data_IF_363046112185
#
_entry.id   IF_363046112185
#
_cell.length_a   1.000
_cell.length_b   1.000
_cell.length_c   1.000
_cell.angle_alpha   90.00
_cell.angle_beta   90.00
_cell.angle_gamma   90.00
#
_symmetry.space_group_name_H-M   'P 1'
#
loop_
_entity.id
_entity.type
_entity.pdbx_description
1 polymer ?
#
# COMPACT_ATOMS: atom_id res chain seq x y z
N UNK A 1 -12.52 -14.12 -22.61
CA UNK A 1 -12.89 -13.75 -21.50
C UNK A 1 -13.91 -13.98 -20.37
N UNK A 2 -13.77 -14.28 -19.77
CA UNK A 2 -15.11 -13.77 -18.67
C UNK A 2 -15.61 -12.55 -18.31
N UNK A 3 -16.89 -12.31 -18.57
CA UNK A 3 -16.96 -11.06 -18.05
C UNK A 3 -17.28 -11.28 -16.26
N UNK A 4 -16.59 -10.68 -16.11
CA UNK A 4 -16.46 -10.17 -14.72
C UNK A 4 -17.25 -8.85 -14.29
N UNK A 5 -18.23 -8.32 -13.47
CA UNK A 5 -19.27 -7.59 -13.54
C UNK A 5 -18.44 -6.56 -12.59
N UNK A 6 -16.65 -6.80 -11.84
CA UNK A 6 -15.46 -5.98 -12.12
C UNK A 6 -14.63 -4.85 -12.90
N UNK A 7 -15.18 -5.85 -14.02
CA UNK A 7 -13.97 -5.16 -15.04
C UNK A 7 -12.77 -5.70 -14.87
N UNK A 8 -12.86 -7.31 -14.44
CA UNK A 8 -11.44 -7.64 -14.61
C UNK A 8 -11.10 -8.08 -15.91
N UNK A 9 -9.95 -8.17 -16.22
CA UNK A 9 -9.38 -8.57 -17.32
C UNK A 9 -8.21 -9.70 -17.60
N UNK A 10 -8.35 -11.01 -17.45
CA UNK A 10 -7.69 -12.01 -17.45
C UNK A 10 -8.02 -13.46 -18.55
N UNK A 11 -6.70 -13.94 -18.93
CA UNK A 11 -7.58 -15.41 -19.88
C UNK A 11 -6.52 -16.68 -19.02
N UNK A 12 -7.33 -17.17 -18.28
CA UNK A 12 -6.68 -18.46 -18.02
C UNK A 12 -6.90 -19.43 -18.85
N UNK A 13 -6.76 -19.70 -19.83
CA UNK A 13 -6.19 -20.20 -20.63
C UNK A 13 -4.74 -19.74 -21.35
N UNK A 14 -4.16 -19.06 -21.33
CA UNK A 14 -3.07 -18.38 -21.76
C UNK A 14 -1.79 -18.73 -20.12
N UNK A 15 -0.93 -18.60 -21.06
CA UNK A 15 0.40 -18.18 -20.03
C UNK A 15 0.68 -16.94 -19.32
N UNK A 16 0.17 -16.69 -20.18
CA UNK A 16 0.81 -15.14 -19.52
C UNK A 16 -0.77 -14.29 -19.36
N UNK A 17 -1.71 -14.94 -18.77
CA UNK A 17 -2.62 -14.60 -18.36
C UNK A 17 -3.56 -13.47 -18.96
N UNK A 18 -3.22 -13.17 -20.66
CA UNK A 18 -3.96 -12.23 -21.23
C UNK A 18 -3.10 -10.91 -21.42
N UNK A 19 -1.60 -11.45 -21.12
CA UNK A 19 -0.96 -9.86 -21.19
C UNK A 19 -0.32 -9.75 -22.33
N UNK A 20 -0.21 -10.29 -22.82
CA UNK A 20 0.72 -10.34 -24.53
C UNK A 20 -0.85 -10.16 -25.61
N UNK A 21 -2.23 -10.01 -25.39
CA UNK A 21 -2.93 -9.39 -25.88
C UNK A 21 -3.52 -8.05 -25.69
N UNK A 22 -3.20 -7.96 -24.27
CA UNK A 22 -2.94 -6.29 -23.98
C UNK A 22 -2.04 -5.81 -24.14
N UNK A 23 -0.66 -6.02 -24.51
CA UNK A 23 0.26 -5.46 -24.91
C UNK A 23 -0.43 -4.92 -26.74
N UNK A 24 -0.75 -5.62 -27.10
CA UNK A 24 -1.71 -5.46 -28.59
C UNK A 24 -2.24 -4.06 -28.13
N UNK A 25 -3.50 -4.09 -27.46
CA UNK A 25 -4.35 -3.24 -27.31
C UNK A 25 -3.39 -1.78 -27.10
N UNK A 26 -2.37 -2.09 -26.12
CA UNK A 26 -1.36 -0.83 -25.83
C UNK A 26 -0.78 -0.39 -27.18
N UNK A 27 -0.22 -1.10 -27.98
CA UNK A 27 0.58 -0.62 -29.46
C UNK A 27 -0.35 0.22 -30.20
N UNK A 28 -1.49 0.19 -30.29
CA UNK A 28 -2.87 0.83 -30.74
C UNK A 28 -3.40 1.99 -30.18
N UNK A 29 -3.57 1.79 -28.61
CA UNK A 29 -3.62 3.02 -27.97
C UNK A 29 -2.41 3.79 -27.61
N UNK A 30 -1.65 3.32 -27.16
CA UNK A 30 -0.71 4.46 -26.75
C UNK A 30 -0.30 5.38 -27.76
N UNK A 31 -0.31 5.07 -28.87
CA UNK A 31 0.29 6.22 -29.69
C UNK A 31 -0.66 7.21 -30.43
N UNK A 32 -1.94 6.81 -30.53
CA UNK A 32 -3.33 7.63 -30.32
C UNK A 32 -2.85 8.86 -29.35
N UNK A 33 -3.40 8.05 -28.26
CA UNK A 33 -3.39 8.84 -26.91
C UNK A 33 -2.56 9.97 -26.75
N UNK A 34 -0.85 9.70 -27.42
CA UNK A 34 0.08 10.80 -27.14
C UNK A 34 0.11 11.69 -28.56
N UNK A 35 -0.66 11.13 -29.18
CA UNK A 35 -0.63 11.77 -30.62
C UNK A 35 -1.98 13.23 -30.18
N UNK A 36 -3.00 12.90 -29.77
CA UNK A 36 -3.88 13.52 -28.97
C UNK A 36 -2.95 14.91 -27.90
N UNK A 37 -2.22 13.88 -27.07
CA UNK A 37 -1.93 15.12 -25.78
C UNK A 37 -0.75 14.36 -25.72
N UNK A 38 0.64 14.45 -26.23
CA UNK A 38 2.10 13.88 -25.80
C UNK A 38 2.31 14.18 -24.14
N UNK A 39 1.71 14.99 -23.42
CA UNK A 39 1.83 15.24 -21.57
C UNK A 39 0.71 14.50 -20.87
N UNK A 40 -0.13 13.77 -21.50
CA UNK A 40 -0.84 12.45 -20.43
C UNK A 40 -0.02 11.39 -20.17
N UNK A 41 -0.18 11.12 -19.41
CA UNK A 41 0.63 9.48 -18.82
C UNK A 41 -0.48 8.58 -18.91
N UNK A 42 -0.21 7.23 -19.03
CA UNK A 42 -0.80 6.15 -19.87
C UNK A 42 -0.30 5.07 -18.64
N UNK A 43 -1.65 4.48 -18.02
CA UNK A 43 -1.18 3.65 -16.72
C UNK A 43 -1.80 2.21 -17.98
N UNK A 44 -1.13 1.13 -17.57
CA UNK A 44 -1.34 -0.25 -17.58
C UNK A 44 -2.73 -0.63 -16.60
N UNK A 45 -3.53 -1.35 -16.98
CA UNK A 45 -4.79 -1.63 -16.14
C UNK A 45 -4.00 -2.23 -14.79
N UNK A 46 -4.85 -1.74 -13.58
CA UNK A 46 -4.83 -1.97 -12.31
C UNK A 46 -4.30 -3.45 -11.90
N UNK A 47 -2.91 -3.84 -11.82
CA UNK A 47 -2.44 -5.03 -11.15
C UNK A 47 -3.09 -5.72 -9.65
N UNK A 48 -3.99 -6.86 -10.35
CA UNK A 48 -4.67 -7.26 -8.68
C UNK A 48 -3.32 -7.81 -8.20
N UNK A 49 -2.28 -8.90 -8.61
CA UNK A 49 -0.98 -9.52 -7.71
C UNK A 49 -1.93 -10.51 -6.57
N UNK A 50 -2.38 -11.62 -7.20
CA UNK A 50 -3.76 -11.81 -5.99
C UNK A 50 -2.71 -12.99 -4.73
N UNK A 51 -1.49 -12.83 -5.48
CA UNK A 51 -0.32 -14.26 -4.59
C UNK A 51 1.17 -13.68 -5.15
N UNK A 52 2.20 -13.86 -4.37
CA UNK A 52 3.64 -13.86 -4.41
C UNK A 52 4.12 -15.06 -5.37
N UNK A 53 4.60 -15.08 -6.67
CA UNK A 53 5.11 -15.89 -7.74
C UNK A 53 6.49 -15.84 -7.49
N UNK A 54 6.91 -15.67 -6.16
CA UNK A 54 8.53 -15.33 -6.21
C UNK A 54 9.04 -16.72 -5.83
N UNK A 55 10.44 -16.49 -6.26
CA UNK A 55 11.43 -18.02 -6.39
C UNK A 55 11.80 -18.44 -4.78
N UNK A 56 11.65 -17.66 -4.03
CA UNK A 56 12.25 -18.17 -2.83
C UNK A 56 11.21 -18.29 -2.28
N UNK A 57 9.45 -17.77 -2.14
CA UNK A 57 8.53 -18.75 -1.43
C UNK A 57 7.07 -18.50 -2.48
N UNK A 58 7.00 -18.75 -3.40
CA UNK A 58 6.13 -19.25 -4.98
C UNK A 58 4.64 -19.48 -3.86
N UNK A 59 3.85 -18.46 -3.09
CA UNK A 59 3.29 -19.01 -2.22
C UNK A 59 1.63 -18.97 -3.03
N UNK A 60 1.86 -18.58 -4.36
CA UNK A 60 0.54 -19.13 -5.93
C UNK A 60 0.76 -20.60 -5.78
N UNK A 61 1.69 -21.17 -5.63
CA UNK A 61 2.04 -22.77 -6.08
C UNK A 61 1.29 -23.34 -4.55
N UNK A 62 2.33 -22.52 -3.10
CA UNK A 62 1.59 -23.22 -2.21
C UNK A 62 0.20 -23.48 -1.88
N UNK A 63 -0.59 -22.44 -1.58
CA UNK A 63 -2.24 -22.23 -1.85
C UNK A 63 -2.62 -22.69 -3.39
N UNK A 64 -2.13 -23.83 -4.36
CA UNK A 64 -2.64 -24.57 -5.05
C UNK A 64 -3.60 -23.46 -6.17
N UNK A 65 -2.77 -22.41 -5.89
CA UNK A 65 -3.68 -20.93 -6.81
C UNK A 65 -2.74 -21.22 -7.87
N UNK A 66 -3.05 -20.60 -9.44
CA UNK A 66 -2.33 -20.42 -10.66
C UNK A 66 -1.50 -19.40 -10.52
N UNK A 67 -0.62 -19.54 -10.87
CA UNK A 67 0.51 -18.96 -10.71
C UNK A 67 0.73 -17.07 -12.14
N UNK A 68 -0.23 -17.78 -13.02
CA UNK A 68 -0.82 -16.55 -13.99
C UNK A 68 -1.19 -15.32 -14.07
N UNK A 69 -1.76 -15.09 -12.64
CA UNK A 69 -2.21 -13.41 -12.58
C UNK A 69 -1.24 -12.76 -12.32
N UNK A 70 0.00 -13.21 -11.91
CA UNK A 70 1.11 -12.69 -11.32
C UNK A 70 1.95 -12.08 -12.97
N UNK A 71 1.70 -13.23 -13.69
CA UNK A 71 2.51 -13.14 -15.13
C UNK A 71 1.62 -12.43 -16.23
N UNK A 72 1.14 -11.43 -15.74
CA UNK A 72 0.29 -10.46 -16.64
C UNK A 72 1.28 -9.35 -16.89
N UNK A 73 1.98 -8.62 -16.30
CA UNK A 73 3.04 -7.81 -16.53
C UNK A 73 4.06 -8.45 -17.48
N UNK A 74 4.59 -9.61 -17.33
CA UNK A 74 5.59 -10.36 -17.92
C UNK A 74 5.11 -10.70 -19.19
N UNK A 75 3.71 -11.01 -19.32
CA UNK A 75 3.02 -10.79 -20.98
C UNK A 75 3.38 -9.99 -21.71
N UNK A 76 3.18 -8.59 -21.09
CA UNK A 76 2.76 -7.31 -22.15
C UNK A 76 4.65 -7.42 -22.44
N UNK A 77 5.06 -7.34 -21.69
CA UNK A 77 6.87 -7.11 -21.68
C UNK A 77 7.31 -8.02 -23.01
N UNK A 78 7.46 -9.17 -22.76
CA UNK A 78 7.80 -10.42 -23.58
C UNK A 78 6.85 -9.93 -25.29
N UNK A 79 5.56 -9.56 -25.44
CA UNK A 79 4.87 -9.07 -26.01
C UNK A 79 5.16 -7.99 -27.14
N UNK A 80 6.41 -7.03 -25.99
CA UNK A 80 7.04 -5.46 -26.56
C UNK A 80 6.29 -4.61 -26.04
N UNK A 81 5.16 -4.72 -25.10
CA UNK A 81 4.19 -4.01 -25.00
C UNK A 81 5.43 -2.53 -24.03
N UNK A 82 6.51 -2.78 -23.81
CA UNK A 82 7.13 -2.19 -22.74
C UNK A 82 7.40 -0.59 -23.05
N UNK A 83 7.53 0.01 -24.53
CA UNK A 83 7.50 1.02 -25.30
C UNK A 83 5.85 1.91 -25.14
N UNK A 84 5.02 1.17 -24.33
CA UNK A 84 3.84 1.76 -24.82
C UNK A 84 2.66 1.75 -23.59
N UNK A 85 3.19 1.98 -22.27
CA UNK A 85 2.54 2.85 -21.30
C UNK A 85 4.16 3.59 -20.59
N UNK A 86 3.97 4.46 -19.62
CA UNK A 86 4.48 5.52 -18.87
C UNK A 86 5.27 4.91 -17.64
N UNK A 87 3.79 4.11 -16.94
CA UNK A 87 3.87 3.87 -15.45
C UNK A 87 2.65 2.35 -15.05
N UNK A 88 3.28 1.78 -14.34
CA UNK A 88 2.63 -0.01 -14.27
C UNK A 88 1.83 0.75 -12.88
N UNK A 89 0.44 0.06 -12.62
CA UNK A 89 -0.66 0.41 -11.99
C UNK A 89 -0.67 -1.08 -11.38
N UNK A 90 -1.16 -0.98 -10.11
CA UNK A 90 -1.42 -2.29 -9.16
C UNK A 90 -2.04 -1.73 -7.82
N UNK A 91 -2.79 -2.88 -7.30
CA UNK A 91 -3.28 -2.68 -6.29
C UNK A 91 -2.73 -4.00 -4.97
N UNK A 92 -2.57 -2.96 -3.79
CA UNK A 92 -2.45 -3.71 -2.44
C UNK A 92 -3.69 -3.40 -1.25
N UNK A 93 -4.05 -4.37 -0.98
CA UNK A 93 -5.59 -4.46 0.20
C UNK A 93 -4.31 -5.36 0.95
N UNK A 94 -4.77 -5.11 2.38
CA UNK A 94 -4.21 -5.94 3.28
C UNK A 94 -5.82 -6.27 4.04
N UNK A 95 -5.76 -7.49 4.95
CA UNK A 95 -7.02 -8.15 5.76
C UNK A 95 -6.80 -7.55 7.30
N UNK A 96 -7.53 -7.46 7.52
CA UNK A 96 -8.05 -7.34 9.39
C UNK A 96 -8.82 -8.86 9.42
N UNK A 97 -7.97 -9.60 10.48
CA UNK A 97 -8.80 -10.96 10.68
C UNK A 97 -9.71 -10.60 11.26
N UNK A 98 -10.48 -11.99 10.84
CA UNK A 98 -11.68 -12.05 11.90
C UNK A 98 -11.48 -12.99 12.77
N UNK A 99 -10.78 -13.96 13.07
CA UNK A 99 -11.03 -14.52 14.07
C UNK A 99 -9.77 -13.61 14.89
N UNK A 100 -10.16 -14.28 16.53
CA UNK A 100 -9.38 -13.59 17.33
C UNK A 100 -8.38 -12.46 17.20
N UNK A 101 -9.42 -11.36 16.35
CA UNK A 101 -8.52 -9.88 16.25
C UNK A 101 -8.01 -9.40 17.29
N UNK A 102 -7.04 -8.57 17.11
CA UNK A 102 -6.55 -7.87 17.83
C UNK A 102 -6.27 -6.40 17.76
N UNK A 103 -6.13 -5.27 18.60
CA UNK A 103 -5.47 -4.02 17.48
C UNK A 103 -4.12 -3.91 16.96
N UNK A 104 -4.35 -3.30 15.50
CA UNK A 104 -2.80 -3.38 14.66
C UNK A 104 -2.78 -4.59 14.03
N UNK A 105 -3.43 -5.76 13.76
CA UNK A 105 -3.90 -6.73 13.35
C UNK A 105 -4.00 -6.61 11.99
N UNK A 106 -2.82 -6.91 10.90
CA UNK A 106 -3.10 -6.79 9.37
C UNK A 106 -2.23 -7.86 8.94
N UNK A 107 -3.04 -8.35 7.87
CA UNK A 107 -2.15 -9.17 7.06
C UNK A 107 -2.45 -9.12 5.37
N UNK A 108 -1.43 -9.90 4.86
CA UNK A 108 -1.92 -10.61 3.70
C UNK A 108 -0.92 -11.51 3.24
N UNK A 109 -1.80 -12.78 3.59
CA UNK A 109 -0.67 -14.28 3.84
C UNK A 109 -0.59 -14.31 2.68
N UNK A 110 -1.05 -13.70 1.28
CA UNK A 110 -0.71 -14.55 -0.13
C UNK A 110 0.58 -13.79 -0.18
N UNK A 111 0.90 -12.78 0.52
CA UNK A 111 2.15 -12.09 0.09
C UNK A 111 3.24 -12.04 1.08
N UNK A 112 2.90 -12.48 2.12
CA UNK A 112 3.86 -12.97 3.64
C UNK A 112 3.80 -12.07 4.41
N UNK A 113 3.02 -10.64 4.02
CA UNK A 113 2.88 -9.56 4.63
C UNK A 113 2.38 -9.59 5.96
N UNK A 114 2.61 -8.84 6.81
CA UNK A 114 1.98 -8.79 8.31
C UNK A 114 2.73 -7.67 8.78
N UNK A 115 1.87 -6.90 9.58
CA UNK A 115 1.67 -6.06 10.74
C UNK A 115 3.13 -6.23 11.56
N UNK A 116 3.16 -7.36 11.92
CA UNK A 116 4.65 -7.73 12.94
C UNK A 116 5.51 -8.63 12.19
N UNK A 117 6.08 -8.34 10.97
CA UNK A 117 6.85 -8.71 10.20
C UNK A 117 7.79 -7.85 9.00
N UNK A 118 6.64 -7.19 8.16
CA UNK A 118 7.06 -6.47 6.75
C UNK A 118 6.45 -5.06 6.74
N UNK A 119 5.26 -5.37 7.59
CA UNK A 119 4.03 -4.14 7.53
C UNK A 119 3.26 -4.36 6.45
N UNK A 120 2.88 -3.23 6.03
CA UNK A 120 2.30 -3.26 4.45
C UNK A 120 2.48 -4.02 3.62
N UNK A 121 1.34 -4.67 2.33
CA UNK A 121 1.80 -5.17 1.29
C UNK A 121 2.39 -4.49 0.09
N UNK A 122 1.95 -3.04 0.02
CA UNK A 122 1.89 -2.92 -0.84
C UNK A 122 3.56 -2.91 -1.40
N UNK A 123 4.90 -2.39 -0.37
CA UNK A 123 6.37 -2.40 -1.04
C UNK A 123 6.74 -3.95 -1.75
N UNK A 124 6.09 -5.24 -0.79
CA UNK A 124 6.59 -6.19 -1.05
C UNK A 124 6.31 -6.39 -3.48
N UNK A 125 4.73 -5.87 -3.19
CA UNK A 125 4.06 -5.77 -4.56
C UNK A 125 5.01 -4.87 -5.56
N UNK A 126 5.45 -3.71 -4.97
CA UNK A 126 6.24 -3.11 -6.06
C UNK A 126 7.57 -3.15 -5.99
N UNK A 127 8.82 -3.92 -5.19
CA UNK A 127 9.67 -4.55 -5.70
C UNK A 127 9.25 -6.19 -6.56
N UNK A 128 8.55 -6.66 -6.19
CA UNK A 128 8.04 -7.87 -7.50
C UNK A 128 7.87 -7.17 -8.82
N UNK A 129 7.10 -6.02 -9.08
CA UNK A 129 7.03 -5.18 -10.33
C UNK A 129 8.25 -4.45 -10.70
N UNK A 130 9.55 -4.00 -10.29
CA UNK A 130 10.54 -3.72 -10.38
C UNK A 130 11.47 -4.70 -10.91
N UNK A 131 11.70 -6.17 -10.21
CA UNK A 131 12.11 -6.97 -10.43
C UNK A 131 11.66 -7.61 -11.73
N UNK A 132 10.56 -7.64 -12.02
CA UNK A 132 10.02 -8.10 -13.55
C UNK A 132 10.48 -7.17 -14.44
N UNK A 133 10.45 -5.63 -14.49
CA UNK A 133 10.44 -4.95 -15.12
C UNK A 133 11.80 -4.60 -16.04
N UNK A 134 12.73 -4.74 -14.38
CA UNK A 134 14.71 -5.00 -14.52
C UNK A 134 14.67 -6.27 -15.72
N UNK A 135 14.08 -7.59 -15.38
CA UNK A 135 14.59 -9.16 -16.14
C UNK A 135 13.99 -8.81 -17.70
N UNK A 136 13.34 -7.74 -18.06
CA UNK A 136 13.04 -7.45 -19.26
C UNK A 136 13.07 -6.09 -19.94
N UNK A 137 14.72 -5.30 -19.19
CA UNK A 137 15.20 -4.79 -19.80
C UNK A 137 14.51 -3.18 -19.63
N UNK A 138 13.33 -3.10 -19.12
CA UNK A 138 12.27 -2.04 -19.12
C UNK A 138 12.75 -0.77 -18.07
N UNK A 139 12.53 0.51 -18.49
CA UNK A 139 13.29 1.61 -17.60
C UNK A 139 12.69 2.80 -17.54
N UNK A 140 12.72 3.76 -16.78
CA UNK A 140 11.44 4.74 -16.94
C UNK A 140 10.17 4.60 -16.91
N UNK A 141 10.03 3.70 -16.27
CA UNK A 141 8.40 3.51 -15.80
C UNK A 141 8.40 3.82 -14.63
N UNK A 142 7.62 4.46 -13.98
CA UNK A 142 6.67 4.93 -12.65
C UNK A 142 5.59 3.66 -12.04
N UNK A 143 5.76 3.41 -10.96
CA UNK A 143 4.59 2.65 -9.97
C UNK A 143 3.92 3.72 -9.70
N UNK A 144 2.60 3.09 -9.36
CA UNK A 144 1.59 4.03 -8.95
C UNK A 144 0.08 2.88 -8.33
N UNK A 145 0.35 2.68 -6.99
CA UNK A 145 -0.86 2.07 -6.26
C UNK A 145 -2.12 2.83 -6.31
N UNK A 146 -3.22 2.15 -7.49
CA UNK A 146 -4.30 3.00 -7.98
C UNK A 146 -5.48 2.33 -6.83
N UNK A 147 -4.96 1.53 -6.03
CA UNK A 147 -6.13 0.83 -4.72
C UNK A 147 -5.71 0.19 -3.67
N UNK A 148 -5.40 1.35 -2.67
CA UNK A 148 -4.90 0.67 -1.26
C UNK A 148 -6.37 0.74 -0.59
N UNK A 149 -6.17 -0.68 0.75
CA UNK A 149 -6.84 -0.03 1.46
C UNK A 149 -6.80 -1.29 2.60
N UNK A 150 -7.54 -1.38 3.86
CA UNK A 150 -7.45 -2.10 4.86
C UNK A 150 -9.06 -2.51 4.90
N UNK A 151 -9.33 -3.89 4.32
CA UNK A 151 -10.48 -4.39 4.23
C UNK A 151 -11.02 -5.78 5.61
N UNK A 152 -11.55 -6.11 5.77
CA UNK A 152 -12.33 -6.45 6.85
C UNK A 152 -12.69 -7.86 6.32
N UNK A 153 -11.77 -9.01 7.07
CA UNK A 153 -12.59 -10.41 6.82
C UNK A 153 -11.97 -11.18 5.52
N UNK A 154 -12.32 -12.15 5.18
CA UNK A 154 -12.21 -13.12 3.78
C UNK A 154 -13.31 -12.50 3.03
N UNK A 155 -13.20 -13.21 1.37
CA UNK A 155 -14.49 -12.64 1.13
C UNK A 155 -16.02 -13.64 1.50
N UNK A 156 -17.17 -12.71 1.41
CA UNK A 156 -18.63 -13.30 1.76
C UNK A 156 -18.61 -13.07 3.18
N UNK A 157 -17.73 -12.04 4.45
CA UNK A 157 -18.29 -11.63 5.80
C UNK A 157 -18.84 -10.03 5.25
N UNK A 158 -20.06 -10.31 6.38
CA UNK A 158 -20.32 -9.10 5.41
C UNK A 158 -20.08 -7.66 6.94
N UNK A 159 -20.11 -6.47 5.78
CA UNK A 159 -19.86 -5.71 7.36
C UNK A 159 -20.36 -5.33 8.53
N UNK A 160 -20.35 -5.32 9.87
CA UNK A 160 -20.64 -4.95 11.02
C UNK A 160 -21.40 -6.11 11.79
N UNK A 161 -20.22 -7.45 11.36
CA UNK A 161 -19.94 -8.93 12.30
C UNK A 161 -18.98 -8.40 13.06
N UNK A 162 -19.19 -9.39 14.08
CA UNK A 162 -18.22 -9.37 15.57
C UNK A 162 -16.60 -9.49 15.18
N UNK A 163 -15.64 -8.77 15.11
CA UNK A 163 -14.48 -8.09 14.73
C UNK A 163 -14.43 -7.15 13.43
N UNK A 164 -15.35 -7.01 12.54
CA UNK A 164 -15.89 -6.03 11.27
C UNK A 164 -16.74 -5.15 11.89
N UNK A 165 -16.62 -4.26 13.49
CA UNK A 165 -17.36 -3.19 13.56
C UNK A 165 -17.00 -2.29 12.92
N UNK A 166 -18.32 -0.97 12.69
CA UNK A 166 -17.99 -0.18 12.00
C UNK A 166 -18.17 1.10 13.03
N UNK A 167 -18.34 0.88 14.12
CA UNK A 167 -18.11 2.30 15.04
C UNK A 167 -16.69 2.90 15.40
N UNK A 168 -16.43 3.75 16.16
CA UNK A 168 -15.35 4.64 15.78
C UNK A 168 -14.19 4.09 16.58
N UNK A 169 -14.69 3.29 18.09
CA UNK A 169 -13.89 2.97 18.99
C UNK A 169 -13.28 1.21 18.84
N UNK A 170 -13.87 0.88 17.37
CA UNK A 170 -13.54 -0.51 16.94
C UNK A 170 -12.21 -0.82 16.53
N UNK A 171 -12.37 -2.11 16.94
CA UNK A 171 -10.38 -2.51 16.84
C UNK A 171 -10.14 -2.43 14.68
N UNK A 172 -10.89 -2.59 14.87
CA UNK A 172 -11.10 -2.70 13.10
C UNK A 172 -10.63 -1.10 12.48
N UNK A 173 -11.34 -0.63 13.09
CA UNK A 173 -11.73 1.31 12.54
C UNK A 173 -10.52 1.93 12.89
N UNK A 174 -10.17 1.70 14.50
CA UNK A 174 -8.25 1.98 15.12
C UNK A 174 -7.48 1.47 14.52
N UNK A 175 -7.60 -0.11 13.87
CA UNK A 175 -6.30 -0.52 13.00
C UNK A 175 -6.16 0.53 11.43
N UNK A 176 -7.29 0.95 10.86
CA UNK A 176 -7.70 1.10 9.63
C UNK A 176 -6.99 2.31 9.61
N UNK A 177 -7.03 3.05 10.75
CA UNK A 177 -6.53 4.44 10.89
C UNK A 177 -4.73 4.32 10.46
N UNK A 178 -4.31 3.23 11.85
CA UNK A 178 -2.89 3.26 11.86
C UNK A 178 -2.33 2.41 10.39
N UNK A 179 -3.08 1.46 10.22
CA UNK A 179 -3.00 1.05 9.02
C UNK A 179 -2.42 1.99 7.31
N UNK A 180 -3.41 3.13 7.07
CA UNK A 180 -3.04 4.17 6.63
C UNK A 180 -2.17 5.09 6.99
N UNK A 181 -1.70 5.14 7.94
CA UNK A 181 -0.08 6.19 8.13
C UNK A 181 0.51 5.29 7.28
N UNK A 182 0.66 4.02 8.09
CA UNK A 182 1.90 3.10 7.22
C UNK A 182 1.53 2.71 6.12
N UNK A 183 0.82 2.52 5.50
CA UNK A 183 0.73 2.23 3.91
C UNK A 183 1.24 3.44 2.96
N UNK A 184 0.80 5.00 3.07
CA UNK A 184 1.25 5.87 2.81
C UNK A 184 2.72 5.96 3.25
N UNK A 185 3.42 6.41 4.66
CA UNK A 185 4.55 6.15 4.55
C UNK A 185 5.76 4.94 3.73
N UNK A 186 5.06 3.94 3.47
CA UNK A 186 5.80 3.05 2.96
C UNK A 186 5.75 3.31 1.38
N UNK A 187 4.63 3.48 0.59
CA UNK A 187 4.62 4.14 -0.50
C UNK A 187 5.13 5.37 -0.73
N UNK A 188 5.92 6.07 -0.35
CA UNK A 188 6.47 7.28 -0.01
C UNK A 188 8.04 6.64 -0.16
N UNK A 189 8.33 6.14 0.84
CA UNK A 189 9.57 5.24 0.94
C UNK A 189 9.98 4.53 -0.36
N UNK A 190 9.06 3.66 -0.80
CA UNK A 190 9.33 2.96 -1.78
C UNK A 190 9.56 3.48 -3.18
N UNK A 191 8.97 5.18 -3.30
CA UNK A 191 9.30 5.85 -4.04
C UNK A 191 8.12 5.65 -5.14
N UNK A 192 6.91 5.41 -5.03
CA UNK A 192 5.84 5.08 -5.56
C UNK A 192 5.14 6.46 -5.75
N UNK A 193 4.48 7.11 -6.87
CA UNK A 193 4.07 8.56 -7.43
C UNK A 193 2.90 8.53 -7.23
N UNK A 194 2.27 7.74 -6.48
CA UNK A 194 0.90 7.72 -5.91
C UNK A 194 0.87 6.72 -5.14
N UNK A 195 -0.70 6.54 -3.71
CA UNK A 195 -1.10 5.74 -3.35
C UNK A 195 -2.23 6.17 -3.28
N UNK A 196 -3.36 5.62 -4.01
CA UNK A 196 -4.83 5.77 -3.69
C UNK A 196 -5.73 5.45 -2.84
N UNK A 197 -5.83 5.95 -1.59
CA UNK A 197 -6.86 4.95 -0.77
C UNK A 197 -8.21 4.55 -1.85
N UNK A 198 -8.99 3.40 -1.52
CA UNK A 198 -10.34 3.11 -1.86
C UNK A 198 -10.53 2.38 -1.14
N UNK A 199 -12.28 3.46 -0.75
CA UNK A 199 -12.19 4.64 -1.59
C UNK A 199 -12.99 5.23 -0.36
N UNK A 200 -13.52 6.53 -0.43
CA UNK A 200 -14.61 7.40 0.48
C UNK A 200 -15.79 6.55 0.51
N UNK A 201 -16.21 5.82 0.47
CA UNK A 201 -17.56 5.05 0.78
C UNK A 201 -16.83 3.42 0.98
N UNK A 202 -15.36 3.07 0.35
CA UNK A 202 -15.12 1.99 0.52
C UNK A 202 -16.34 0.14 0.03
N UNK A 203 -15.36 -0.81 0.36
CA UNK A 203 -15.95 -1.81 -0.09
C UNK A 203 -15.55 -2.52 0.86
N UNK A 204 -16.03 -3.63 1.58
CA UNK A 204 -15.91 -4.48 3.14
C UNK A 204 -15.24 -3.64 4.14
N UNK A 205 -15.77 -2.14 4.52
CA UNK A 205 -15.69 -1.36 5.47
C UNK A 205 -14.70 -0.68 5.53
N UNK A 206 -14.06 -0.78 4.38
CA UNK A 206 -12.42 0.06 4.03
C UNK A 206 -12.96 1.67 3.94
N UNK A 207 -13.94 2.34 3.88
CA UNK A 207 -14.69 3.63 3.76
C UNK A 207 -13.54 4.47 4.58
N UNK A 208 -13.68 5.62 3.94
CA UNK A 208 -13.13 6.68 4.85
C UNK A 208 -14.53 7.80 5.33
N UNK A 209 -15.54 7.40 4.68
CA UNK A 209 -16.79 8.11 5.09
C UNK A 209 -17.53 7.20 5.59
N UNK A 210 -18.51 7.31 6.61
CA UNK A 210 -20.27 6.65 6.07
C UNK A 210 -20.93 7.10 5.48
N UNK A 211 -21.90 6.36 5.27
CA UNK A 211 -23.04 6.04 4.44
C UNK A 211 -23.33 7.60 4.09
N UNK A 212 -23.71 8.48 5.19
CA UNK A 212 -24.01 10.14 5.96
C UNK A 212 -23.35 11.03 5.27
N UNK A 213 -22.16 10.66 4.78
CA UNK A 213 -20.35 11.15 4.67
C UNK A 213 -20.08 11.97 5.96
N UNK A 214 -20.19 11.52 6.90
CA UNK A 214 -19.57 11.74 8.03
C UNK A 214 -18.09 10.97 8.25
N UNK A 215 -16.83 11.66 8.70
CA UNK A 215 -16.01 11.38 8.93
C UNK A 215 -15.78 9.96 9.52
N UNK A 216 -15.27 8.94 9.16
CA UNK A 216 -14.83 7.78 9.92
C UNK A 216 -13.29 7.92 10.42
N UNK A 217 -12.97 7.39 11.67
CA UNK A 217 -11.33 7.57 12.24
C UNK A 217 -10.65 7.83 11.21
N UNK A 218 -10.64 6.54 10.19
CA UNK A 218 -8.92 6.74 9.09
C UNK A 218 -9.19 7.93 8.10
N UNK A 219 -10.61 8.79 7.96
CA UNK A 219 -10.28 9.87 7.64
C UNK A 219 -9.47 11.13 8.30
N UNK A 220 -9.54 11.26 9.96
CA UNK A 220 -8.68 11.90 10.37
C UNK A 220 -7.15 11.41 10.52
N UNK A 221 -6.86 10.53 10.67
CA UNK A 221 -5.84 9.81 10.00
C UNK A 221 -5.30 10.06 8.71
N UNK A 222 -6.32 10.32 7.80
CA UNK A 222 -5.88 10.52 6.19
C UNK A 222 -5.61 12.16 6.01
N UNK A 223 -6.58 12.90 6.74
CA UNK A 223 -6.23 14.15 6.56
C UNK A 223 -5.05 15.19 7.21
N UNK A 224 -4.69 14.21 8.62
CA UNK A 224 -3.37 14.58 9.12
C UNK A 224 -1.96 13.96 8.72
N UNK A 225 -2.14 12.89 8.05
CA UNK A 225 -1.14 11.82 7.38
C UNK A 225 0.00 12.92 5.80
N UNK A 226 -1.91 13.21 4.80
CA UNK A 226 -1.93 13.94 3.64
C UNK A 226 -1.12 15.21 4.30
N UNK A 227 -1.42 16.01 4.96
CA UNK A 227 -0.78 17.57 5.77
C UNK A 227 0.87 17.24 5.86
N UNK A 228 1.19 16.25 6.69
CA UNK A 228 2.80 15.76 6.97
C UNK A 228 2.94 15.41 6.33
N UNK A 229 3.06 14.37 5.06
CA UNK A 229 3.76 13.80 4.64
C UNK A 229 3.41 14.30 3.03
N UNK A 230 2.38 15.15 2.70
CA UNK A 230 2.71 16.12 1.53
C UNK A 230 3.87 16.87 1.21
N UNK A 231 4.21 16.49 -0.68
CA UNK A 231 5.65 17.41 -0.52
C UNK A 231 6.87 16.55 0.10
N UNK A 232 6.78 15.85 0.90
CA UNK A 232 7.61 15.08 2.09
C UNK A 232 9.17 13.92 1.09
N UNK A 233 9.92 14.20 0.82
CA UNK A 233 11.40 13.52 0.36
C UNK A 233 11.41 12.45 1.19
N UNK A 234 11.60 10.98 0.99
CA UNK A 234 12.01 9.93 1.85
C UNK A 234 13.40 9.92 1.73
N UNK A 235 14.10 10.48 2.65
CA UNK A 235 15.56 10.06 2.75
C UNK A 235 16.13 9.09 3.51
N UNK A 236 15.75 8.09 4.31
CA UNK A 236 16.43 6.83 4.58
C UNK A 236 15.13 5.90 5.62
N UNK A 237 15.48 4.71 5.81
CA UNK A 237 15.23 3.85 6.70
C UNK A 237 15.84 4.06 7.78
N UNK A 238 15.31 4.04 9.10
CA UNK A 238 16.05 4.31 10.11
C UNK A 238 15.77 2.66 11.15
N UNK A 239 17.03 2.64 10.90
CA UNK A 239 17.40 0.82 11.74
C UNK A 239 18.23 0.68 13.06
N UNK A 240 18.01 2.08 13.22
CA UNK A 240 19.08 1.72 15.17
C UNK A 240 18.61 1.41 15.64
N UNK A 241 16.55 0.90 15.68
CA UNK A 241 15.88 0.31 16.82
C UNK A 241 15.24 -0.47 16.29
N UNK A 242 15.96 -2.11 16.95
CA UNK A 242 15.49 -3.20 16.72
C UNK A 242 13.52 -3.32 16.90
N UNK A 243 12.94 -4.33 15.82
CA UNK A 243 11.56 -3.97 16.49
C UNK A 243 10.83 -2.50 15.93
N UNK A 244 11.20 -1.05 15.69
CA UNK A 244 10.97 -0.93 15.00
C UNK A 244 10.94 0.03 13.49
N UNK A 245 9.65 0.08 12.96
CA UNK A 245 9.59 0.72 11.92
C UNK A 245 9.97 1.98 11.67
N UNK A 246 11.22 2.24 11.53
CA UNK A 246 11.01 4.34 10.89
C UNK A 246 11.57 4.68 9.81
N UNK A 247 10.98 5.98 9.25
CA UNK A 247 11.26 6.08 8.14
C UNK A 247 11.62 8.20 8.55
N UNK A 248 12.74 8.21 7.65
CA UNK A 248 12.96 9.65 7.72
C UNK A 248 12.59 10.52 6.56
N UNK A 249 11.95 11.22 6.82
CA UNK A 249 11.84 12.37 5.15
C UNK A 249 12.06 14.06 5.75
N UNK A 250 12.37 14.16 4.27
CA UNK A 250 12.43 15.61 4.34
C UNK A 250 11.13 16.40 3.84
N UNK A 251 10.62 18.02 4.45
CA UNK A 251 9.93 18.22 4.20
C UNK A 251 10.50 19.60 4.11
N UNK A 252 10.09 20.09 3.26
CA UNK A 252 10.98 21.68 2.68
C UNK A 252 12.33 22.23 3.84
N UNK A 253 12.34 22.30 4.63
CA UNK A 253 13.49 22.47 5.61
C UNK A 253 13.05 21.70 7.01
N UNK A 254 12.51 20.73 6.96
CA UNK A 254 12.08 19.68 8.24
C UNK A 254 12.65 18.68 7.79
N UNK A 255 13.15 17.60 8.65
CA UNK A 255 13.33 16.48 8.99
C UNK A 255 12.07 16.28 9.67
N UNK A 256 11.52 14.92 9.49
CA UNK A 256 10.10 14.24 10.01
C UNK A 256 10.80 13.00 9.98
N UNK A 257 10.30 12.33 11.26
CA UNK A 257 9.89 10.72 11.29
C UNK A 257 9.13 10.45 11.35
N UNK A 258 8.78 9.35 10.71
CA UNK A 258 7.51 8.39 11.05
C UNK A 258 7.73 7.23 11.39
N UNK A 259 7.15 6.91 12.94
CA UNK A 259 7.62 5.53 13.24
C UNK A 259 6.16 4.49 14.08
N UNK A 260 6.70 3.31 13.87
CA UNK A 260 6.01 2.66 15.14
C UNK A 260 5.91 0.98 15.24
N UNK A 261 5.92 0.65 16.23
CA UNK A 261 6.66 -1.10 16.76
C UNK A 261 5.81 -1.84 15.80
N UNK A 262 6.49 -2.88 15.47
CA UNK A 262 6.76 -3.98 14.26
C UNK A 262 6.74 -5.25 15.36
N UNK A 263 6.03 -5.25 16.37
CA UNK A 263 5.83 -6.57 17.13
C UNK A 263 4.73 -6.13 17.90
N UNK A 264 3.90 -5.30 18.05
CA UNK A 264 3.01 -5.00 19.33
C UNK A 264 3.09 -4.73 20.42
N UNK A 265 4.49 -4.93 20.96
CA UNK A 265 5.48 -4.70 21.66
C UNK A 265 5.86 -3.12 22.12
N UNK A 266 5.22 -2.62 22.81
CA UNK A 266 5.71 -0.98 23.11
C UNK A 266 7.53 -1.01 23.59
N UNK A 267 7.89 -0.40 22.56
CA UNK A 267 9.43 -0.37 22.17
C UNK A 267 10.00 1.38 22.72
N UNK A 268 10.17 1.64 24.02
CA UNK A 268 11.27 2.32 24.68
C UNK A 268 12.53 2.60 24.09
N UNK A 269 12.53 3.72 23.35
CA UNK A 269 13.91 3.82 22.33
C UNK A 269 14.64 5.74 23.17
N UNK A 270 15.86 5.55 22.87
CA UNK A 270 16.40 6.88 23.41
C UNK A 270 16.80 7.53 21.93
N UNK A 271 15.83 8.74 21.52
CA UNK A 271 16.10 9.57 20.10
C UNK A 271 17.83 10.42 20.50
N UNK A 272 18.77 10.77 19.19
CA UNK A 272 19.50 11.42 19.12
C UNK A 272 19.05 12.59 19.98
N UNK A 273 18.01 13.32 20.17
CA UNK A 273 17.63 14.51 20.70
C UNK A 273 16.01 15.08 20.92
N UNK A 274 15.89 15.51 21.31
CA UNK A 274 14.43 16.36 21.94
C UNK A 274 13.35 16.86 20.67
N UNK A 275 12.85 16.17 20.16
CA UNK A 275 12.20 16.36 18.53
C UNK A 275 11.59 17.86 19.33
N UNK A 276 11.35 19.02 18.22
CA UNK A 276 10.37 20.04 17.94
C UNK A 276 9.07 19.98 18.30
N UNK A 277 8.21 18.58 17.60
CA UNK A 277 7.19 18.08 17.99
C UNK A 277 6.92 16.84 17.75
N UNK A 278 5.97 16.55 18.57
CA UNK A 278 5.50 14.91 18.25
C UNK A 278 4.00 15.24 18.48
N UNK A 279 3.52 14.27 17.29
CA UNK A 279 2.16 13.66 17.54
C UNK A 279 1.57 12.46 16.93
N UNK A 280 0.79 12.34 17.15
CA UNK A 280 0.43 10.91 17.13
C UNK A 280 -0.54 10.47 16.15
N UNK A 281 -0.96 9.32 15.00
CA UNK A 281 -1.34 9.60 14.03
C UNK A 281 -2.83 9.97 13.12
N UNK A 282 -2.95 10.13 14.39
CA UNK A 282 -4.81 11.35 14.31
C UNK A 282 -4.20 12.79 14.39
N UNK A 283 -2.84 13.33 14.48
CA UNK A 283 -2.72 14.85 14.82
C UNK A 283 -2.52 15.36 16.54
N UNK A 284 -2.84 14.20 17.25
CA UNK A 284 -2.84 14.94 18.47
C UNK A 284 -1.57 15.18 19.00
N UNK A 285 -1.14 16.38 19.73
CA UNK A 285 0.44 16.42 20.41
C UNK A 285 0.69 15.65 21.80
N UNK A 286 1.54 15.41 21.42
CA UNK A 286 2.58 14.50 21.96
C UNK A 286 3.51 15.61 22.79
N UNK A 287 3.32 15.48 24.51
CA UNK A 287 4.84 16.18 25.06
C UNK A 287 6.17 15.82 24.16
N UNK A 288 7.06 16.11 23.78
CA UNK A 288 8.08 16.23 23.35
C UNK A 288 9.05 15.83 24.33
N UNK A 289 9.94 14.18 24.23
CA UNK A 289 10.69 14.23 24.78
C UNK A 289 12.14 13.12 24.03
N UNK A 290 13.48 13.17 24.58
CA UNK A 290 14.20 12.04 24.21
C UNK A 290 14.23 10.75 24.52
N UNK A 291 13.31 10.59 25.08
CA UNK A 291 12.91 8.86 25.66
C UNK A 291 11.22 9.03 25.27
N UNK A 292 11.25 7.76 24.09
CA UNK A 292 9.66 7.76 23.79
C UNK A 292 9.18 6.04 23.74
N UNK A 293 8.09 5.58 24.12
CA UNK A 293 7.11 4.55 23.72
C UNK A 293 6.85 4.67 22.39
N UNK A 294 7.47 3.70 21.67
CA UNK A 294 7.04 3.77 20.37
C UNK A 294 6.19 2.10 20.03
N UNK A 295 4.97 2.29 19.96
CA UNK A 295 3.78 1.49 20.14
C UNK A 295 3.20 1.01 18.42
N UNK A 296 2.00 0.12 18.65
CA UNK A 296 1.44 0.22 16.85
C UNK A 296 0.96 1.12 16.67
N UNK A 297 0.66 2.28 17.40
CA UNK A 297 0.60 3.80 16.97
C UNK A 297 1.52 4.46 16.09
N UNK A 298 1.40 4.53 14.24
CA UNK A 298 2.24 5.63 14.15
C UNK A 298 2.63 6.94 14.52
N UNK A 299 3.62 7.44 14.89
CA UNK A 299 3.61 8.68 15.54
C UNK A 299 5.02 9.29 14.44
N UNK A 300 4.63 10.68 14.48
CA UNK A 300 5.53 11.85 13.82
C UNK A 300 6.44 12.61 14.66
N UNK A 301 7.66 12.62 14.59
CA UNK A 301 8.47 13.27 15.38
C UNK A 301 8.94 14.49 14.06
N UNK A 302 8.62 15.57 14.53
CA UNK A 302 9.37 16.79 13.91
C UNK A 302 10.81 16.95 14.72
N UNK A 303 12.37 17.39 13.42
CA UNK A 303 13.28 17.76 13.72
C UNK A 303 13.72 19.42 13.55
N UNK A 304 14.95 19.99 13.71
CA UNK A 304 15.29 20.68 13.31
C UNK A 304 16.19 20.11 12.10
N UNK A 305 16.86 21.01 11.07
CA UNK A 305 17.48 20.62 10.39
C UNK A 305 18.98 20.46 10.03
#
# INVERSE_FOLDING_TARGET
MEDSPFGCWGDYSDEYFGGGYYADVLKVAYPYMKAADPEIQVLIGGLLLDCDPGPDRNICSEIGNNDRPPKYLEGILLNGGGDYFDGVSFHAYDYFPYYAPALGDYSNANWGAAWNTTGPVAPLKAAFLRDVLAQYNVTGKYLLNTESGLICGPNGVPPGMEGCESTDDSLFEQTKGRYLVQTYTTSIADGLVGNIWFSLFGWRNSGLLYADSTPRPAYSAFEFARKELQDATFQRKITSYPNVMGYEFLRHTRYMWVMWSLDGVTQTISLPGTPIAIYDFMGNPITPSSVIDITLDPIYLEWYP
#
